data_IF_353955999202
#
_entry.id   IF_353955999202
#
_cell.length_a   1.000
_cell.length_b   1.000
_cell.length_c   1.000
_cell.angle_alpha   90.00
_cell.angle_beta   90.00
_cell.angle_gamma   90.00
#
_symmetry.space_group_name_H-M   'P 1'
#
loop_
_entity.id
_entity.type
_entity.pdbx_description
1 polymer ?
#
# COMPACT_ATOMS: atom_id res chain seq x y z
N UNK A 1 69.17 8.22 12.70
CA UNK A 1 68.39 7.26 12.07
C UNK A 1 66.86 6.80 12.99
N UNK A 2 66.11 6.69 12.36
CA UNK A 2 64.79 6.63 13.64
C UNK A 2 63.62 6.47 12.16
N UNK A 3 63.10 5.91 11.39
CA UNK A 3 61.75 5.59 10.33
C UNK A 3 60.80 5.21 11.34
N UNK A 4 59.63 5.74 11.37
CA UNK A 4 58.35 5.37 12.00
C UNK A 4 57.56 4.84 11.04
N UNK A 5 57.67 3.85 10.52
CA UNK A 5 56.68 2.95 9.59
C UNK A 5 55.35 3.41 9.82
N UNK A 6 54.12 4.05 8.98
CA UNK A 6 53.01 3.70 8.83
C UNK A 6 52.19 2.09 8.57
N UNK A 7 51.75 2.10 9.44
CA UNK A 7 50.86 0.97 9.41
C UNK A 7 49.63 1.06 8.51
N UNK A 8 49.74 1.08 7.43
CA UNK A 8 48.08 0.68 6.80
C UNK A 8 47.59 -0.53 6.94
N UNK A 9 46.44 -0.62 8.08
CA UNK A 9 45.73 -1.52 7.85
C UNK A 9 44.81 -1.43 7.13
N UNK A 10 44.97 -2.24 6.21
CA UNK A 10 44.09 -2.96 5.50
C UNK A 10 43.01 -3.58 5.81
N UNK A 11 41.25 -3.23 6.08
CA UNK A 11 40.54 -3.34 5.85
C UNK A 11 40.14 -4.06 5.00
N UNK A 12 40.32 -5.53 5.01
CA UNK A 12 39.75 -6.36 3.87
C UNK A 12 37.93 -6.43 4.25
N UNK A 13 37.25 -5.15 3.82
CA UNK A 13 36.12 -5.51 3.37
C UNK A 13 35.77 -6.82 2.76
N UNK A 14 35.39 -8.17 3.16
CA UNK A 14 35.38 -8.93 2.95
C UNK A 14 33.78 -8.92 2.70
N UNK A 15 32.84 -8.11 1.41
CA UNK A 15 32.21 -7.55 1.03
C UNK A 15 31.44 -8.84 0.83
N UNK A 16 31.06 -10.21 1.64
CA UNK A 16 30.02 -11.36 1.50
C UNK A 16 28.85 -10.71 1.50
N UNK A 17 28.30 -10.60 0.10
CA UNK A 17 27.31 -10.22 0.43
C UNK A 17 26.33 -11.78 0.36
N UNK A 18 26.57 -11.87 1.71
CA UNK A 18 25.58 -12.84 2.54
C UNK A 18 24.00 -12.55 1.78
N UNK A 19 23.33 -13.58 0.95
CA UNK A 19 21.83 -13.22 0.48
C UNK A 19 21.34 -13.13 1.55
N UNK A 20 20.59 -11.69 1.85
CA UNK A 20 20.08 -11.72 3.49
C UNK A 20 19.03 -12.79 3.54
N UNK A 21 17.99 -12.75 1.84
CA UNK A 21 17.15 -13.42 1.23
C UNK A 21 16.98 -15.01 2.20
N UNK A 22 18.26 -15.68 2.00
CA UNK A 22 18.43 -16.76 2.69
C UNK A 22 19.02 -17.22 4.50
N UNK A 23 18.43 -15.88 5.10
CA UNK A 23 19.18 -15.77 6.19
C UNK A 23 17.35 -15.98 6.68
N UNK A 24 17.17 -16.43 8.38
CA UNK A 24 15.97 -16.54 8.81
C UNK A 24 15.27 -15.40 9.42
N UNK A 25 14.07 -15.53 9.20
CA UNK A 25 13.35 -14.41 9.62
C UNK A 25 14.01 -14.19 11.26
N UNK A 26 13.91 -14.90 12.27
CA UNK A 26 14.80 -14.94 13.68
C UNK A 26 15.75 -14.36 13.82
N UNK A 27 16.68 -14.96 12.97
CA UNK A 27 18.31 -14.55 13.01
C UNK A 27 18.80 -12.90 12.33
N UNK A 28 17.14 -12.56 11.23
CA UNK A 28 17.54 -12.00 10.70
C UNK A 28 17.12 -10.54 11.67
N UNK A 29 16.12 -10.78 13.03
CA UNK A 29 16.21 -9.76 13.81
C UNK A 29 17.24 -9.99 14.98
N UNK A 30 18.08 -10.89 14.94
CA UNK A 30 18.93 -10.91 15.94
C UNK A 30 19.96 -9.90 15.13
N UNK A 31 20.36 -10.54 14.26
CA UNK A 31 21.83 -9.84 13.59
C UNK A 31 21.20 -8.10 13.15
N UNK A 32 20.00 -7.61 12.97
CA UNK A 32 19.52 -6.06 13.05
C UNK A 32 19.66 -5.24 14.79
N UNK A 33 19.18 -6.46 15.68
CA UNK A 33 19.95 -6.08 17.12
C UNK A 33 21.26 -5.59 17.26
N UNK A 34 21.96 -6.74 16.79
CA UNK A 34 23.39 -6.37 16.99
C UNK A 34 24.37 -5.49 16.03
N UNK A 35 23.35 -5.11 14.92
CA UNK A 35 24.02 -3.81 14.14
C UNK A 35 23.79 -2.38 14.84
N UNK A 36 22.57 -2.30 15.30
CA UNK A 36 21.93 -1.06 15.84
C UNK A 36 22.82 -1.08 17.05
N UNK A 37 23.28 -2.08 18.10
CA UNK A 37 23.67 -2.17 19.48
C UNK A 37 25.24 -1.96 18.93
N UNK A 38 25.71 -1.81 17.88
CA UNK A 38 27.10 -1.84 17.41
C UNK A 38 27.37 -0.60 16.80
N UNK A 39 26.34 0.33 16.68
CA UNK A 39 25.67 1.46 16.04
C UNK A 39 26.04 1.46 14.28
N UNK A 40 26.28 -0.10 13.66
CA UNK A 40 26.56 -0.24 12.62
C UNK A 40 25.13 0.34 11.68
N UNK A 41 25.15 1.32 11.16
CA UNK A 41 24.50 2.27 10.54
C UNK A 41 23.87 1.47 8.73
N UNK A 42 25.17 1.15 7.86
CA UNK A 42 24.70 0.64 6.83
C UNK A 42 24.45 -0.83 6.69
N UNK A 43 25.03 -1.58 7.97
CA UNK A 43 24.24 -2.70 8.09
C UNK A 43 23.02 -2.98 8.99
N UNK A 44 22.75 -1.95 9.50
CA UNK A 44 21.53 -1.87 9.89
C UNK A 44 20.39 -1.79 9.11
N UNK A 45 21.05 -0.87 8.19
CA UNK A 45 19.89 -0.53 7.36
C UNK A 45 19.34 -1.28 6.25
N UNK A 46 20.37 -2.14 5.88
CA UNK A 46 20.22 -3.37 4.83
C UNK A 46 19.32 -4.48 5.96
N UNK A 47 19.73 -4.81 6.85
CA UNK A 47 18.74 -5.54 7.56
C UNK A 47 17.59 -5.01 7.82
N UNK A 48 17.31 -3.66 8.02
CA UNK A 48 15.91 -3.38 8.40
C UNK A 48 15.17 -3.44 7.02
N UNK A 49 16.10 -3.20 5.90
CA UNK A 49 15.36 -3.03 4.29
C UNK A 49 14.42 -3.93 4.26
N UNK A 50 15.35 -5.54 4.47
CA UNK A 50 14.75 -6.69 4.64
C UNK A 50 13.75 -7.48 5.06
N UNK A 51 14.13 -6.57 6.15
CA UNK A 51 12.69 -7.01 7.72
C UNK A 51 11.36 -6.30 7.00
N UNK A 52 11.71 -5.16 6.17
CA UNK A 52 10.50 -4.65 5.57
C UNK A 52 9.92 -5.09 4.49
N UNK A 53 11.03 -6.08 3.65
CA UNK A 53 10.59 -6.43 2.59
C UNK A 53 9.36 -8.18 3.20
N UNK A 54 10.30 -8.68 3.71
CA UNK A 54 9.50 -9.39 4.38
C UNK A 54 8.11 -9.12 5.17
N UNK A 55 8.07 -8.10 5.73
CA UNK A 55 6.98 -7.92 6.49
C UNK A 55 7.43 -8.79 7.85
N UNK A 56 8.61 -8.39 8.81
CA UNK A 56 8.97 -9.26 9.84
C UNK A 56 9.13 -7.86 11.00
N UNK A 57 9.41 -8.58 12.50
CA UNK A 57 9.68 -7.58 13.56
C UNK A 57 9.00 -6.31 13.27
N UNK A 58 9.48 -4.96 13.55
CA UNK A 58 8.80 -4.34 13.65
C UNK A 58 7.42 -3.79 12.42
N UNK A 59 8.03 -4.41 11.56
CA UNK A 59 7.22 -3.97 10.01
C UNK A 59 6.23 -5.32 9.82
N UNK A 60 5.68 -6.74 10.78
CA UNK A 60 4.62 -7.23 10.46
C UNK A 60 3.63 -7.04 11.11
N UNK A 61 2.68 -7.25 10.01
CA UNK A 61 1.65 -6.65 10.11
C UNK A 61 1.56 -5.47 8.98
N UNK A 62 2.20 -4.49 8.98
CA UNK A 62 2.45 -3.49 8.17
C UNK A 62 2.26 -4.14 6.58
N UNK A 63 1.14 -5.15 6.07
CA UNK A 63 1.03 -5.62 5.02
C UNK A 63 0.88 -4.05 3.85
N UNK A 64 1.40 -4.09 3.34
CA UNK A 64 1.11 -2.77 1.55
C UNK A 64 0.57 -3.41 1.18
N UNK A 65 -0.39 -4.36 1.12
CA UNK A 65 -1.38 -4.45 0.27
C UNK A 65 -2.69 -3.98 0.78
N UNK A 66 -3.39 -3.58 1.25
CA UNK A 66 -4.50 -3.59 1.68
C UNK A 66 -5.16 -2.25 1.48
N UNK A 67 -4.48 -1.17 0.86
CA UNK A 67 -5.28 -0.21 0.83
C UNK A 67 -4.73 0.60 -0.99
N UNK A 68 -4.31 -0.19 -2.00
CA UNK A 68 -4.18 -0.22 -3.17
C UNK A 68 -6.04 -0.30 -4.10
N UNK A 69 -5.63 0.98 -4.64
CA UNK A 69 -6.74 0.97 -5.63
C UNK A 69 -6.41 0.39 -7.02
N UNK A 70 -7.25 -0.79 -6.81
CA UNK A 70 -6.89 -1.70 -7.86
C UNK A 70 -8.35 -1.53 -9.17
N UNK A 71 -7.87 -1.30 -10.13
CA UNK A 71 -8.98 -0.79 -11.51
C UNK A 71 -8.79 -1.84 -12.57
N UNK A 72 -9.68 -2.99 -13.19
CA UNK A 72 -9.35 -2.85 -14.10
C UNK A 72 -10.58 -3.05 -15.10
N UNK A 73 -10.34 -2.42 -15.66
CA UNK A 73 -11.18 -2.23 -16.72
C UNK A 73 -11.56 -3.46 -18.23
N UNK A 74 -12.31 -3.53 -18.79
CA UNK A 74 -12.18 -4.29 -19.67
C UNK A 74 -11.90 -4.04 -21.37
N UNK A 75 -11.18 -4.32 -22.16
CA UNK A 75 -10.30 -3.75 -23.54
C UNK A 75 -11.20 -3.85 -24.12
N UNK A 76 -13.01 -3.44 -24.12
CA UNK A 76 -13.31 -2.51 -24.88
C UNK A 76 -14.48 -1.50 -24.37
N UNK A 77 -13.50 -0.68 -23.35
CA UNK A 77 -13.45 0.50 -22.57
C UNK A 77 -12.98 1.28 -23.94
N UNK A 78 -13.62 2.28 -24.55
CA UNK A 78 -12.86 3.15 -25.39
C UNK A 78 -12.66 4.55 -25.13
N UNK A 79 -13.64 4.94 -24.25
CA UNK A 79 -13.83 6.21 -23.79
C UNK A 79 -13.10 6.91 -22.31
N UNK A 80 -12.03 7.55 -23.08
CA UNK A 80 -11.35 8.30 -21.73
C UNK A 80 -11.77 8.84 -20.81
N UNK A 81 -13.06 8.88 -20.50
CA UNK A 81 -14.00 10.03 -19.16
C UNK A 81 -14.38 8.74 -18.60
N UNK A 82 -14.17 7.45 -19.27
CA UNK A 82 -14.91 6.18 -18.48
C UNK A 82 -14.34 5.58 -17.10
N UNK A 83 -13.27 5.82 -17.19
CA UNK A 83 -12.02 5.87 -16.64
C UNK A 83 -12.15 6.48 -15.31
N UNK A 84 -11.82 7.65 -15.57
CA UNK A 84 -12.06 8.96 -14.56
C UNK A 84 -13.41 8.95 -13.95
N UNK A 85 -14.87 8.74 -14.26
CA UNK A 85 -15.98 8.59 -13.99
C UNK A 85 -15.78 7.19 -13.21
N UNK A 86 -15.56 5.67 -13.20
CA UNK A 86 -15.66 4.79 -12.55
C UNK A 86 -14.52 5.24 -11.78
N UNK A 87 -13.24 5.09 -11.64
CA UNK A 87 -12.34 5.92 -10.26
C UNK A 87 -13.34 6.44 -9.16
N UNK A 88 -13.84 7.62 -9.96
CA UNK A 88 -14.30 8.73 -8.83
C UNK A 88 -15.73 8.00 -8.12
N UNK A 89 -16.64 7.14 -8.80
CA UNK A 89 -17.83 6.42 -8.07
C UNK A 89 -17.07 5.37 -7.82
N UNK A 90 -16.22 4.37 -7.80
CA UNK A 90 -15.52 3.62 -6.94
C UNK A 90 -14.75 4.01 -5.62
N UNK A 91 -14.06 5.48 -6.10
CA UNK A 91 -13.67 5.87 -4.45
C UNK A 91 -15.07 6.16 -3.26
N UNK A 92 -16.63 7.03 -4.22
CA UNK A 92 -17.62 7.43 -3.20
C UNK A 92 -17.78 6.18 -2.83
N UNK A 93 -18.23 4.99 -3.64
CA UNK A 93 -18.83 3.85 -3.13
C UNK A 93 -18.13 3.24 -2.31
N UNK A 94 -16.66 3.29 -2.31
CA UNK A 94 -15.96 2.24 -0.95
C UNK A 94 -16.41 3.74 0.32
N UNK A 95 -16.35 4.56 0.21
CA UNK A 95 -16.30 6.07 1.34
C UNK A 95 -17.73 5.45 1.97
N UNK A 96 -18.81 5.62 0.85
CA UNK A 96 -20.41 5.50 1.79
C UNK A 96 -20.00 3.82 1.80
N UNK A 97 -19.31 2.87 1.96
CA UNK A 97 -19.21 1.77 2.59
C UNK A 97 -18.52 1.66 3.75
N UNK A 98 -17.25 2.64 4.42
CA UNK A 98 -16.73 2.86 5.19
C UNK A 98 -17.29 4.10 6.22
N UNK A 99 -18.31 4.62 5.99
CA UNK A 99 -19.26 5.78 6.76
C UNK A 99 -20.97 4.46 7.43
N UNK A 100 -21.10 3.42 6.34
CA UNK A 100 -21.71 2.52 6.67
C UNK A 100 -21.52 1.70 8.33
N UNK A 101 -20.43 1.51 7.81
CA UNK A 101 -19.45 0.15 9.37
C UNK A 101 -19.18 1.22 10.01
N UNK A 102 -18.78 2.61 10.22
CA UNK A 102 -18.02 3.84 10.40
C UNK A 102 -16.52 3.12 11.17
N UNK A 103 -16.08 2.38 10.23
CA UNK A 103 -14.36 1.91 10.47
C UNK A 103 -13.99 2.67 9.72
N UNK A 104 -12.45 3.13 10.47
CA UNK A 104 -11.02 3.73 10.33
C UNK A 104 -10.45 2.81 8.99
N UNK A 105 -11.04 1.72 8.66
CA UNK A 105 -10.05 0.66 7.58
C UNK A 105 -9.23 1.31 6.65
N UNK A 106 -8.64 0.21 6.01
CA UNK A 106 -8.21 0.69 4.38
C UNK A 106 -9.41 0.67 3.86
N UNK A 107 -9.70 1.91 2.65
CA UNK A 107 -10.83 2.15 1.65
C UNK A 107 -11.63 1.10 0.98
N UNK A 108 -10.47 0.63 0.50
CA UNK A 108 -10.32 -0.85 -0.76
C UNK A 108 -10.14 -2.59 0.23
N UNK A 109 -10.29 -2.24 1.52
CA UNK A 109 -10.28 -3.32 2.18
C UNK A 109 -11.15 -4.63 2.23
N UNK A 110 -11.24 -5.38 1.40
CA UNK A 110 -12.31 -6.57 0.82
C UNK A 110 -13.84 -5.93 0.16
N UNK A 111 -13.48 -5.25 -0.75
CA UNK A 111 -13.85 -4.43 -1.72
C UNK A 111 -13.64 -3.72 -2.89
N UNK A 112 -13.43 -5.29 -3.66
CA UNK A 112 -12.26 -5.04 -5.18
C UNK A 112 -13.62 -4.68 -6.19
N UNK A 113 -12.89 -4.04 -7.21
CA UNK A 113 -13.34 -3.29 -8.43
C UNK A 113 -15.09 -4.07 -8.87
N UNK A 114 -14.49 -5.37 -9.22
CA UNK A 114 -15.98 -6.05 -9.32
C UNK A 114 -16.90 -6.06 -8.25
N UNK A 115 -16.59 -6.06 -7.03
CA UNK A 115 -17.79 -5.94 -5.90
C UNK A 115 -18.79 -4.54 -6.38
N UNK A 116 -17.97 -3.39 -6.64
CA UNK A 116 -18.34 -2.18 -6.92
C UNK A 116 -19.30 -2.45 -8.20
N UNK A 117 -18.84 -2.99 -9.23
CA UNK A 117 -20.00 -2.59 -10.46
C UNK A 117 -20.70 -2.98 -10.38
N UNK A 118 -20.96 -4.61 -9.76
CA UNK A 118 -21.89 -5.39 -9.53
C UNK A 118 -23.26 -4.32 -8.37
N UNK A 119 -22.32 -3.67 -7.58
CA UNK A 119 -23.21 -3.12 -6.53
C UNK A 119 -24.07 -2.20 -6.86
N UNK A 120 -23.22 -1.00 -7.82
CA UNK A 120 -23.30 0.35 -8.20
C UNK A 120 -24.23 0.02 -9.93
N UNK A 121 -23.51 -0.69 -10.49
CA UNK A 121 -24.30 -0.92 -11.86
C UNK A 121 -24.93 -2.38 -11.85
N UNK A 122 -24.89 -2.93 -11.21
CA UNK A 122 -25.89 -4.20 -11.44
C UNK A 122 -25.34 -5.62 -12.75
N UNK A 123 -23.98 -4.86 -13.01
CA UNK A 123 -22.92 -5.79 -13.75
C UNK A 123 -22.10 -6.06 -13.79
N UNK A 124 -21.49 -7.02 -14.37
CA UNK A 124 -19.67 -7.60 -14.13
C UNK A 124 -19.07 -6.94 -14.57
N UNK A 125 -17.67 -7.38 -14.34
CA UNK A 125 -17.06 -6.10 -15.14
C UNK A 125 -16.93 -6.46 -16.51
N UNK A 126 -17.06 -8.02 -17.13
CA UNK A 126 -16.96 -8.44 -18.73
C UNK A 126 -18.06 -7.65 -19.28
N UNK A 127 -18.82 -7.40 -18.68
CA UNK A 127 -20.03 -6.84 -19.47
C UNK A 127 -20.69 -4.87 -19.46
N UNK A 128 -19.00 -4.69 -19.23
CA UNK A 128 -18.86 -3.04 -19.26
C UNK A 128 -18.99 -2.46 -20.44
N UNK A 129 -19.59 -0.89 -20.70
CA UNK A 129 -19.27 -1.05 -21.94
C UNK A 129 -19.13 0.84 -21.99
N UNK A 130 -18.55 1.52 -22.83
CA UNK A 130 -18.90 2.91 -22.66
C UNK A 130 -20.19 3.33 -22.72
N UNK A 131 -21.45 3.05 -23.11
CA UNK A 131 -22.98 3.38 -22.58
C UNK A 131 -23.10 3.24 -20.72
N UNK A 132 -22.01 2.49 -20.20
CA UNK A 132 -21.99 2.65 -18.69
C UNK A 132 -21.62 4.12 -17.99
N UNK A 133 -21.09 4.92 -18.61
CA UNK A 133 -20.27 5.91 -18.29
C UNK A 133 -21.46 7.01 -17.75
N UNK A 134 -22.67 7.16 -18.39
CA UNK A 134 -23.83 7.87 -17.64
C UNK A 134 -24.59 7.49 -16.30
N UNK A 135 -24.11 6.14 -16.21
CA UNK A 135 -24.82 5.47 -14.84
C UNK A 135 -23.68 5.93 -14.19
N UNK A 136 -22.60 5.70 -14.15
CA UNK A 136 -21.16 6.21 -12.97
C UNK A 136 -21.76 7.72 -12.67
N UNK A 137 -21.53 8.52 -14.25
CA UNK A 137 -21.78 9.98 -13.85
C UNK A 137 -23.17 10.35 -13.16
N UNK A 138 -23.98 9.86 -13.09
CA UNK A 138 -25.66 9.59 -12.13
C UNK A 138 -25.66 9.80 -10.88
N UNK A 139 -24.46 8.49 -10.59
CA UNK A 139 -24.26 7.74 -9.39
C UNK A 139 -23.15 9.25 -8.58
N UNK A 140 -22.74 9.63 -8.91
CA UNK A 140 -21.29 10.94 -8.57
C UNK A 140 -22.33 12.05 -8.64
N UNK A 141 -22.90 12.32 -9.27
CA UNK A 141 -24.01 13.35 -9.18
C UNK A 141 -24.72 13.74 -7.73
N UNK A 142 -25.55 12.43 -7.69
CA UNK A 142 -26.24 11.96 -6.38
C UNK A 142 -25.41 12.08 -5.05
N UNK A 143 -24.31 11.32 -5.03
CA UNK A 143 -23.46 10.84 -3.96
C UNK A 143 -22.28 11.43 -3.55
N UNK A 144 -21.94 11.93 -4.38
CA UNK A 144 -20.36 12.58 -4.22
C UNK A 144 -20.20 13.32 -3.18
N UNK A 145 -21.07 14.06 -2.99
CA UNK A 145 -21.50 15.86 -2.14
C UNK A 145 -21.34 15.39 -1.18
N UNK A 146 -22.39 14.79 -0.86
CA UNK A 146 -22.68 14.06 1.17
C UNK A 146 -22.28 13.61 1.35
N UNK A 147 -21.26 11.94 0.89
CA UNK A 147 -20.68 10.95 1.03
C UNK A 147 -19.04 12.08 1.37
N UNK A 148 -18.41 12.68 0.28
CA UNK A 148 -17.48 13.29 1.38
C UNK A 148 -17.43 14.60 2.03
N UNK A 149 -18.32 15.05 2.63
CA UNK A 149 -18.70 15.87 3.79
C UNK A 149 -18.96 14.81 4.68
N UNK A 150 -19.26 13.35 4.75
CA UNK A 150 -19.72 12.91 6.24
C UNK A 150 -18.23 11.95 5.73
N UNK A 151 -17.34 11.19 4.93
CA UNK A 151 -16.18 10.67 5.20
C UNK A 151 -15.40 11.90 5.81
N UNK A 152 -15.29 13.34 6.02
CA UNK A 152 -14.26 14.02 5.83
C UNK A 152 -14.08 14.39 7.69
N UNK A 153 -15.52 13.93 8.34
CA UNK A 153 -15.66 14.07 9.70
C UNK A 153 -15.65 12.11 10.04
N UNK A 154 -15.85 11.45 9.37
CA UNK A 154 -15.17 10.47 9.79
C UNK A 154 -13.75 10.29 9.79
N UNK A 155 -12.99 10.88 9.07
CA UNK A 155 -11.57 10.94 9.27
C UNK A 155 -11.12 11.85 10.06
N UNK A 156 -11.76 12.93 10.76
CA UNK A 156 -11.02 13.54 12.00
C UNK A 156 -10.92 12.58 12.93
N UNK A 157 -12.25 11.87 12.82
CA UNK A 157 -12.83 10.67 14.55
C UNK A 157 -11.66 9.99 14.56
N UNK A 158 -11.50 9.14 12.85
CA UNK A 158 -9.96 8.16 12.71
C UNK A 158 -8.67 8.53 13.27
N UNK A 159 -8.60 9.77 13.04
CA UNK A 159 -6.77 10.86 13.59
C UNK A 159 -6.88 10.73 14.69
N UNK A 160 -8.18 11.27 15.72
CA UNK A 160 -8.31 11.68 16.97
C UNK A 160 -8.17 10.53 17.88
N UNK A 161 -8.26 9.17 17.45
CA UNK A 161 -8.02 8.13 18.31
C UNK A 161 -6.87 7.31 18.16
#
# INVERSE_FOLDING_TARGET
MAAAAAAALSFTGFAWAEDLATVSDLDLLEQTREAVGAQDADLALELLTEMQRRGTGIFAGVEKAACEEVIALPDGITDWRFKGAARQAYITSAKKRQLAGETCSCLFSDYPFDAFTNEVLGKSLVDLTDEDRPALETYLASEQRDVETRYRALEKSCRAN
#
